data_IF_661614931786
#
_entry.id   IF_661614931786
#
_cell.length_a   1.000
_cell.length_b   1.000
_cell.length_c   1.000
_cell.angle_alpha   90.00
_cell.angle_beta   90.00
_cell.angle_gamma   90.00
#
_symmetry.space_group_name_H-M   'P 1'
#
loop_
_entity.id
_entity.type
_entity.pdbx_description
1 polymer ?
#
# COMPACT_ATOMS: atom_id res chain seq x y z
N UNK A 1 -7.55 19.44 -22.27
CA UNK A 1 -8.07 19.52 -20.58
C UNK A 1 -7.76 20.49 -20.17
N UNK A 2 -8.65 21.33 -19.21
CA UNK A 2 -8.43 22.99 -18.66
C UNK A 2 -7.97 22.61 -17.48
N UNK A 3 -6.85 23.72 -16.96
CA UNK A 3 -6.31 23.26 -15.81
C UNK A 3 -6.93 23.03 -13.92
N UNK A 4 -8.72 23.53 -14.01
CA UNK A 4 -9.51 23.24 -13.38
C UNK A 4 -10.06 21.86 -13.78
N UNK A 5 -9.67 20.91 -14.62
CA UNK A 5 -10.26 19.76 -14.44
C UNK A 5 -9.14 19.11 -13.64
N UNK A 6 -8.01 19.57 -14.21
CA UNK A 6 -6.90 18.72 -13.16
C UNK A 6 -6.60 19.00 -12.08
N UNK A 7 -7.31 20.23 -11.16
CA UNK A 7 -7.50 20.53 -9.85
C UNK A 7 -8.38 19.38 -9.24
N UNK A 8 -9.65 19.36 -10.15
CA UNK A 8 -10.82 18.71 -9.94
C UNK A 8 -10.36 17.21 -9.65
N UNK A 9 -9.26 16.77 -10.31
CA UNK A 9 -9.25 15.21 -10.37
C UNK A 9 -8.54 15.20 -9.10
N UNK A 10 -7.38 15.73 -9.06
CA UNK A 10 -6.78 15.97 -7.72
C UNK A 10 -7.50 16.00 -6.74
N UNK A 11 -8.48 16.83 -6.26
CA UNK A 11 -9.33 16.94 -4.97
C UNK A 11 -10.01 15.56 -4.75
N UNK A 12 -10.67 14.93 -5.71
CA UNK A 12 -11.43 14.03 -6.38
C UNK A 12 -10.20 12.53 -5.48
N UNK A 13 -9.15 12.59 -6.28
CA UNK A 13 -8.00 11.79 -5.54
C UNK A 13 -7.82 11.72 -4.27
N UNK A 14 -8.16 12.74 -3.56
CA UNK A 14 -7.53 13.57 -2.26
C UNK A 14 -9.10 13.02 -0.95
N UNK A 15 -9.92 13.27 -1.54
CA UNK A 15 -11.11 12.33 -0.60
C UNK A 15 -10.92 10.65 -1.03
N UNK A 16 -10.30 10.50 -1.58
CA UNK A 16 -10.23 8.58 -1.66
C UNK A 16 -9.19 8.20 -0.26
N UNK A 17 -8.38 9.30 -0.57
CA UNK A 17 -7.59 9.21 0.37
C UNK A 17 -7.75 9.06 1.82
N UNK A 18 -8.53 10.26 1.96
CA UNK A 18 -9.39 11.08 3.29
C UNK A 18 -10.26 9.78 3.67
N UNK A 19 -11.03 9.26 2.83
CA UNK A 19 -11.62 7.63 3.34
C UNK A 19 -10.71 6.86 3.57
N UNK A 20 -10.01 6.54 3.16
CA UNK A 20 -8.90 5.60 3.59
C UNK A 20 -8.15 5.50 4.56
N UNK A 21 -7.61 6.72 4.97
CA UNK A 21 -7.21 7.23 6.11
C UNK A 21 -7.72 7.66 7.34
N UNK A 22 -9.18 7.98 6.89
CA UNK A 22 -10.31 7.76 8.11
C UNK A 22 -10.64 6.34 8.54
N UNK A 23 -10.94 5.71 7.96
CA UNK A 23 -11.02 4.16 7.98
C UNK A 23 -9.80 3.61 8.98
N UNK A 24 -8.67 3.87 8.19
CA UNK A 24 -7.53 3.22 9.40
C UNK A 24 -7.10 4.11 10.66
N UNK A 25 -7.99 5.03 11.12
CA UNK A 25 -8.38 5.58 12.19
C UNK A 25 -9.56 4.98 13.21
N UNK A 26 -10.14 4.51 12.16
CA UNK A 26 -11.33 3.58 13.10
C UNK A 26 -11.12 2.19 13.43
N UNK A 27 -10.18 1.76 12.86
CA UNK A 27 -9.65 0.45 13.33
C UNK A 27 -9.52 0.43 14.90
N UNK A 28 -9.44 -0.55 15.56
CA UNK A 28 -9.34 -0.20 17.23
C UNK A 28 -10.13 0.54 17.77
N UNK A 29 -11.55 1.33 17.13
CA UNK A 29 -12.00 2.08 18.46
C UNK A 29 -12.06 3.70 18.19
N UNK A 30 -11.07 4.18 17.31
CA UNK A 30 -10.67 5.64 17.80
C UNK A 30 -11.20 6.31 16.17
N UNK A 31 -11.10 7.72 15.77
CA UNK A 31 -11.26 8.47 15.02
C UNK A 31 -10.16 9.51 14.64
N UNK A 32 -10.25 10.22 13.49
CA UNK A 32 -9.50 10.66 12.81
C UNK A 32 -9.57 12.36 13.98
N UNK A 33 -10.05 12.65 14.43
CA UNK A 33 -9.97 13.77 15.36
C UNK A 33 -9.41 13.72 16.55
N UNK A 34 -9.16 12.31 17.36
CA UNK A 34 -8.25 11.98 18.22
C UNK A 34 -6.69 12.27 18.24
N UNK A 35 -6.61 11.74 16.43
CA UNK A 35 -5.01 12.24 16.11
C UNK A 35 -4.69 13.44 15.08
N UNK A 36 -5.67 14.68 15.17
CA UNK A 36 -5.51 16.05 14.76
C UNK A 36 -5.48 15.88 13.01
N UNK A 37 -6.42 14.68 12.86
CA UNK A 37 -6.29 14.41 10.80
C UNK A 37 -5.61 14.44 10.51
N UNK A 38 -4.15 13.87 11.18
CA UNK A 38 -2.39 13.74 10.26
C UNK A 38 -2.79 13.10 9.25
N UNK A 39 -2.24 13.04 8.16
CA UNK A 39 -1.74 12.40 7.10
C UNK A 39 -0.94 10.88 7.57
N UNK A 40 -1.37 9.98 6.56
CA UNK A 40 -0.55 9.03 6.85
C UNK A 40 -0.71 8.35 8.27
N UNK A 41 -2.07 7.73 8.99
CA UNK A 41 -2.25 7.15 9.61
C UNK A 41 -1.62 6.15 10.80
N UNK A 42 -0.63 5.39 9.46
CA UNK A 42 0.15 3.66 10.20
C UNK A 42 1.24 4.56 11.21
N UNK A 43 1.19 5.85 11.01
CA UNK A 43 2.74 6.59 11.62
C UNK A 43 2.49 6.77 12.57
N UNK A 44 1.38 7.13 13.27
CA UNK A 44 0.74 7.89 14.32
C UNK A 44 -0.18 7.17 15.26
N UNK A 45 -1.03 5.89 14.72
CA UNK A 45 -1.05 4.98 15.32
C UNK A 45 -0.79 3.96 16.14
N UNK A 46 0.75 3.75 16.36
CA UNK A 46 1.54 2.80 16.83
C UNK A 46 1.88 3.39 18.01
N UNK A 47 1.82 5.05 18.27
CA UNK A 47 2.00 5.96 19.22
C UNK A 47 0.70 5.14 20.63
N UNK A 48 1.84 5.69 21.90
CA UNK A 48 0.76 5.20 23.04
C UNK A 48 -0.46 6.01 23.02
N UNK A 49 -1.62 5.27 23.57
CA UNK A 49 -2.67 6.30 23.69
C UNK A 49 -3.08 7.62 24.59
N UNK A 50 -1.52 7.78 25.40
CA UNK A 50 -1.52 8.84 26.39
C UNK A 50 -0.66 9.92 25.31
N UNK A 51 -0.57 9.51 23.97
CA UNK A 51 0.05 10.61 23.34
C UNK A 51 -1.10 10.94 22.17
N UNK A 52 -2.41 10.60 22.43
CA UNK A 52 -2.94 11.47 21.33
C UNK A 52 -3.57 12.72 21.88
N UNK A 53 -3.93 13.18 22.82
CA UNK A 53 -3.99 14.72 23.02
C UNK A 53 -3.16 15.10 22.26
N UNK A 54 -1.97 14.92 22.40
CA UNK A 54 -0.56 15.50 22.11
C UNK A 54 -0.88 15.64 20.54
N UNK A 55 -0.63 14.36 19.81
CA UNK A 55 -1.15 14.33 18.29
C UNK A 55 -2.08 15.60 17.95
N UNK A 56 -3.73 15.31 18.52
CA UNK A 56 -4.56 16.21 18.40
C UNK A 56 -3.94 18.10 18.45
N UNK A 57 -3.39 18.31 18.97
CA UNK A 57 -2.49 19.09 19.75
C UNK A 57 -1.98 19.85 18.25
N UNK A 58 -0.70 19.09 18.29
CA UNK A 58 0.08 19.13 16.73
C UNK A 58 -0.48 18.85 15.75
N UNK A 59 -1.91 18.03 15.17
CA UNK A 59 -2.21 18.54 13.76
C UNK A 59 -3.13 19.66 13.76
N UNK A 60 -4.05 20.49 15.02
CA UNK A 60 -4.62 21.17 14.72
C UNK A 60 -3.52 22.08 14.80
N UNK A 61 -2.32 22.62 15.41
CA UNK A 61 -1.63 23.99 15.21
C UNK A 61 -0.72 23.85 13.53
N UNK A 62 -0.58 22.03 13.20
CA UNK A 62 0.02 22.04 12.23
C UNK A 62 -0.93 22.79 10.77
N UNK A 63 -2.45 22.54 10.94
CA UNK A 63 -3.26 22.91 10.12
C UNK A 63 -3.40 24.13 10.04
N UNK A 64 -3.41 24.81 11.17
CA UNK A 64 -3.85 26.63 11.61
C UNK A 64 -2.41 26.92 10.63
N UNK A 65 -1.06 26.18 11.03
CA UNK A 65 0.36 26.95 10.15
C UNK A 65 0.27 26.91 8.75
N UNK A 66 -0.54 25.69 8.23
CA UNK A 66 -0.71 24.65 7.00
C UNK A 66 -1.42 26.02 6.23
N UNK A 67 -2.24 26.44 6.74
CA UNK A 67 -3.82 27.90 6.28
C UNK A 67 -2.98 28.80 6.39
N UNK A 68 -2.42 29.37 6.87
CA UNK A 68 -1.34 30.77 7.19
C UNK A 68 -0.56 31.22 6.22
N UNK A 69 0.24 30.07 5.92
CA UNK A 69 1.20 30.27 4.70
C UNK A 69 2.30 28.97 4.84
N UNK A 70 2.15 28.19 5.58
CA UNK A 70 3.13 26.82 5.78
C UNK A 70 3.00 25.65 4.41
N UNK A 71 1.82 26.09 4.14
CA UNK A 71 1.86 25.85 2.77
C UNK A 71 2.18 25.95 1.67
N UNK A 72 2.27 26.95 1.42
CA UNK A 72 3.24 27.55 0.17
C UNK A 72 4.37 27.37 0.69
N UNK A 73 4.90 27.87 1.49
CA UNK A 73 6.58 27.57 2.18
C UNK A 73 6.87 25.92 1.43
N UNK A 74 6.04 25.17 2.03
CA UNK A 74 6.58 23.54 1.71
C UNK A 74 6.59 23.40 0.36
N UNK A 75 5.12 23.38 -0.33
CA UNK A 75 5.21 23.14 -1.71
C UNK A 75 6.28 24.00 -2.57
N UNK A 76 6.56 25.19 -2.40
CA UNK A 76 7.36 25.76 -3.26
C UNK A 76 9.03 25.09 -2.82
N UNK A 77 9.35 24.86 -1.91
CA UNK A 77 10.32 23.98 -0.90
C UNK A 77 10.35 22.56 -1.97
N UNK A 78 9.02 21.89 -2.47
CA UNK A 78 9.11 20.48 -2.99
C UNK A 78 9.39 20.41 -4.00
N UNK A 79 8.69 21.80 -5.18
CA UNK A 79 8.68 22.17 -6.27
C UNK A 79 10.34 22.16 -6.60
N UNK A 80 11.03 23.14 -6.27
CA UNK A 80 12.06 23.74 -6.17
C UNK A 80 13.56 22.10 -5.75
N UNK A 81 13.10 21.34 -5.07
CA UNK A 81 13.48 20.08 -4.86
C UNK A 81 13.42 19.35 -5.83
N UNK A 82 12.07 19.10 -6.43
CA UNK A 82 12.11 17.89 -7.42
C UNK A 82 12.85 19.14 -8.94
N UNK A 83 13.06 20.24 -9.17
CA UNK A 83 13.45 21.03 -10.48
C UNK A 83 15.24 20.30 -10.25
N UNK A 84 15.64 20.55 -9.12
CA UNK A 84 17.10 20.02 -8.91
C UNK A 84 17.00 18.35 -8.90
N UNK A 85 15.85 17.48 -8.72
CA UNK A 85 16.08 15.75 -9.06
C UNK A 85 15.89 15.96 -10.96
N UNK A 86 15.14 16.55 -11.41
CA UNK A 86 14.86 16.84 -12.62
C UNK A 86 16.16 16.97 -13.57
N UNK A 87 17.07 17.87 -13.08
CA UNK A 87 18.28 18.34 -13.34
C UNK A 87 19.16 17.29 -13.60
N UNK A 88 18.78 16.10 -12.60
CA UNK A 88 19.60 15.32 -12.13
C UNK A 88 19.64 13.79 -13.65
N UNK A 89 18.54 13.99 -13.74
CA UNK A 89 17.72 13.01 -14.63
C UNK A 89 18.44 13.07 -16.63
N UNK A 90 18.82 11.77 -16.27
CA UNK A 90 19.53 11.57 -18.08
C UNK A 90 18.31 11.88 -18.47
N UNK A 91 18.38 12.76 -19.97
CA UNK A 91 17.34 12.48 -20.76
C UNK A 91 16.42 11.38 -21.60
N UNK A 92 15.43 11.36 -21.40
CA UNK A 92 14.44 10.28 -22.02
C UNK A 92 14.82 9.88 -23.48
N UNK A 93 14.63 8.71 -23.61
CA UNK A 93 14.80 7.71 -25.15
C UNK A 93 13.99 8.75 -26.42
N UNK A 94 14.70 9.22 -27.38
CA UNK A 94 13.89 9.69 -28.35
C UNK A 94 12.50 8.58 -28.90
N UNK A 95 11.24 8.91 -28.74
CA UNK A 95 10.42 8.17 -29.38
C UNK A 95 9.70 7.18 -28.31
N UNK A 96 9.95 7.22 -26.97
CA UNK A 96 9.64 6.65 -25.60
C UNK A 96 8.16 6.69 -25.68
N UNK A 97 7.51 7.91 -25.93
CA UNK A 97 6.10 8.25 -25.49
C UNK A 97 5.11 7.69 -26.70
N UNK A 98 5.73 7.74 -28.13
CA UNK A 98 5.14 7.35 -29.19
C UNK A 98 4.67 6.28 -29.18
N UNK A 99 6.34 5.51 -29.25
CA UNK A 99 5.81 3.78 -29.31
C UNK A 99 5.33 2.80 -28.04
N UNK A 100 5.15 3.58 -27.29
CA UNK A 100 5.05 3.03 -25.70
C UNK A 100 2.98 2.58 -25.82
N UNK A 101 3.00 1.00 -25.81
CA UNK A 101 1.97 0.51 -26.29
C UNK A 101 1.63 -0.15 -24.66
N UNK A 102 2.02 -0.45 -23.80
CA UNK A 102 2.04 -0.80 -22.41
C UNK A 102 3.00 -0.23 -21.29
N UNK A 103 2.59 0.65 -20.42
CA UNK A 103 3.19 1.50 -19.31
C UNK A 103 3.19 0.56 -18.17
N UNK A 104 4.07 0.19 -17.08
CA UNK A 104 4.05 0.01 -15.91
C UNK A 104 4.42 1.14 -15.00
N UNK A 105 3.51 1.29 -13.60
CA UNK A 105 3.84 2.83 -13.25
C UNK A 105 3.97 2.43 -11.95
N UNK A 106 5.28 2.60 -11.38
CA UNK A 106 5.74 2.33 -10.25
C UNK A 106 5.26 3.80 -8.99
N UNK A 107 3.67 3.79 -8.99
CA UNK A 107 3.45 4.52 -7.75
C UNK A 107 3.93 4.72 -6.27
N UNK A 108 4.46 3.11 -5.77
CA UNK A 108 5.38 2.90 -4.79
C UNK A 108 5.95 1.69 -5.35
N UNK A 109 6.82 1.77 -4.23
CA UNK A 109 7.83 0.68 -3.80
C UNK A 109 7.76 -0.68 -4.27
N UNK A 110 6.49 -1.75 -4.06
CA UNK A 110 5.80 -2.70 -4.41
C UNK A 110 5.83 -2.78 -5.55
N UNK A 111 5.40 -1.73 -6.52
CA UNK A 111 4.87 -1.87 -7.94
C UNK A 111 5.38 -2.78 -8.31
N UNK A 112 7.05 -2.58 -8.62
CA UNK A 112 7.72 -3.70 -9.19
C UNK A 112 7.27 -5.34 -8.66
N UNK A 113 7.62 -5.48 -7.69
CA UNK A 113 6.99 -7.29 -7.00
C UNK A 113 5.59 -7.28 -7.40
N UNK A 114 4.51 -6.65 -7.54
CA UNK A 114 3.63 -7.08 -7.78
C UNK A 114 2.95 -7.26 -9.37
N UNK A 115 3.55 -6.04 -10.29
CA UNK A 115 3.26 -6.66 -11.62
C UNK A 115 4.54 -7.28 -12.16
N UNK A 116 5.21 -7.66 -11.57
CA UNK A 116 6.61 -8.47 -11.95
C UNK A 116 6.37 -10.14 -11.12
N UNK A 117 5.01 -10.59 -11.32
CA UNK A 117 4.79 -12.08 -11.40
C UNK A 117 4.51 -12.56 -12.61
N UNK A 118 5.65 -14.20 -12.22
CA UNK A 118 5.19 -14.99 -13.21
C UNK A 118 3.79 -15.01 -13.55
N UNK A 119 2.79 -15.25 -12.90
CA UNK A 119 1.78 -15.56 -13.33
C UNK A 119 0.69 -14.58 -13.84
N UNK A 120 1.46 -13.54 -14.26
CA UNK A 120 0.92 -12.44 -14.86
C UNK A 120 1.43 -12.26 -16.41
N UNK A 121 0.68 -12.74 -17.52
CA UNK A 121 1.40 -12.91 -18.59
C UNK A 121 1.51 -11.23 -19.57
N UNK A 122 1.51 -10.35 -18.40
CA UNK A 122 1.46 -9.20 -19.57
C UNK A 122 3.20 -8.74 -18.69
N UNK A 123 4.35 -9.34 -19.01
CA UNK A 123 5.30 -8.29 -18.94
C UNK A 123 5.63 -6.85 -19.37
N UNK A 124 5.55 -6.28 -18.82
CA UNK A 124 5.71 -4.53 -19.11
C UNK A 124 7.15 -4.31 -19.11
N UNK A 125 7.04 -4.30 -20.72
CA UNK A 125 8.55 -3.00 -21.52
C UNK A 125 9.38 -2.31 -20.91
N UNK A 126 8.20 -1.31 -20.35
CA UNK A 126 8.67 -0.05 -20.27
C UNK A 126 7.82 0.40 -18.77
N UNK A 127 8.64 1.14 -17.90
CA UNK A 127 8.90 1.37 -16.82
C UNK A 127 8.69 2.72 -16.45
N UNK A 128 7.71 3.41 -15.81
CA UNK A 128 7.70 5.02 -15.23
C UNK A 128 8.17 4.97 -13.99
N UNK A 129 8.87 5.80 -13.28
CA UNK A 129 9.40 5.45 -11.82
C UNK A 129 9.63 6.74 -11.26
N UNK A 130 9.35 6.91 -10.00
CA UNK A 130 9.30 8.30 -9.24
C UNK A 130 10.56 8.14 -8.29
N UNK A 131 10.64 9.33 -7.87
CA UNK A 131 12.23 9.43 -6.76
C UNK A 131 11.33 9.24 -5.66
N UNK A 132 10.39 9.35 -5.00
CA UNK A 132 9.62 9.01 -3.73
C UNK A 132 9.45 7.42 -3.84
N UNK A 133 9.07 6.82 -4.63
CA UNK A 133 8.69 5.20 -5.27
C UNK A 133 10.45 4.44 -5.74
N UNK A 134 11.32 4.25 -5.04
CA UNK A 134 12.20 3.47 -5.94
C UNK A 134 11.84 2.21 -5.71
N UNK A 135 12.01 1.44 -6.61
CA UNK A 135 11.90 0.17 -7.41
C UNK A 135 13.24 -0.47 -7.17
N UNK A 136 13.88 -2.38 -7.12
CA UNK A 136 14.57 -2.33 -7.13
C UNK A 136 15.42 -2.89 -9.08
N UNK A 137 16.09 -3.09 -9.04
CA UNK A 137 16.21 -3.70 -10.44
C UNK A 137 15.86 -4.27 -11.13
N UNK A 138 15.13 -3.80 -12.53
CA UNK A 138 13.71 -4.71 -13.48
C UNK A 138 15.15 -5.79 -14.16
N UNK A 139 14.64 -6.79 -14.45
CA UNK A 139 15.71 -8.15 -14.78
C UNK A 139 15.79 -7.22 -16.43
N UNK A 140 16.43 -8.43 -17.22
CA UNK A 140 17.34 -7.92 -18.53
C UNK A 140 16.12 -7.94 -19.39
N UNK A 141 16.01 -6.53 -20.30
CA UNK A 141 14.66 -6.38 -21.53
C UNK A 141 14.01 -5.54 -21.33
N UNK A 142 13.65 -4.70 -19.99
CA UNK A 142 13.03 -4.10 -19.00
C UNK A 142 13.58 -2.58 -19.38
N UNK A 143 12.87 -1.45 -19.40
CA UNK A 143 13.21 -0.21 -19.89
C UNK A 143 12.84 0.26 -18.60
N UNK A 144 13.71 0.84 -17.55
CA UNK A 144 12.91 2.16 -16.59
C UNK A 144 13.52 3.27 -17.02
N UNK A 145 12.34 4.01 -16.93
CA UNK A 145 12.59 5.70 -17.23
C UNK A 145 12.14 6.54 -15.83
N UNK A 146 12.70 7.57 -15.39
CA UNK A 146 12.08 8.61 -14.46
C UNK A 146 11.46 9.53 -15.16
N UNK A 147 10.52 9.18 -14.56
CA UNK A 147 9.18 10.31 -14.89
C UNK A 147 9.36 11.94 -14.61
N UNK A 148 10.79 12.24 -14.32
CA UNK A 148 11.31 13.51 -14.04
C UNK A 148 12.36 14.02 -15.13
N UNK A 149 13.10 13.27 -16.06
CA UNK A 149 13.15 12.93 -17.45
C UNK A 149 12.69 13.18 -18.02
N UNK A 150 11.50 13.10 -18.39
CA UNK A 150 10.14 13.70 -19.17
C UNK A 150 9.99 15.35 -18.99
N UNK A 151 10.23 15.72 -17.78
CA UNK A 151 9.80 17.03 -17.51
C UNK A 151 10.34 18.03 -17.76
N UNK A 152 10.05 19.09 -18.04
CA UNK A 152 10.36 20.75 -18.42
C UNK A 152 10.53 21.36 -16.83
N UNK A 153 11.26 22.43 -16.72
CA UNK A 153 11.41 23.48 -15.57
C UNK A 153 9.32 23.97 -15.74
N UNK A 154 9.12 24.28 -16.82
CA UNK A 154 7.81 24.79 -16.97
C UNK A 154 6.79 23.80 -16.35
N UNK A 155 7.21 22.43 -16.73
CA UNK A 155 5.68 21.42 -15.96
C UNK A 155 5.89 21.84 -14.76
N UNK A 156 7.21 21.58 -14.02
CA UNK A 156 7.25 21.87 -12.56
C UNK A 156 7.21 23.00 -11.72
N UNK A 157 6.87 24.60 -12.57
CA UNK A 157 6.43 25.34 -12.35
C UNK A 157 4.58 25.11 -12.51
N UNK A 158 4.43 24.66 -13.95
CA UNK A 158 2.78 24.25 -13.58
C UNK A 158 2.49 23.66 -12.29
N UNK A 159 3.01 22.27 -11.96
CA UNK A 159 2.85 21.97 -11.16
C UNK A 159 2.70 22.61 -9.48
N UNK A 160 3.71 23.37 -9.86
CA UNK A 160 3.96 23.78 -8.29
C UNK A 160 2.42 24.93 -8.71
N UNK A 161 1.76 25.87 -9.39
CA UNK A 161 1.20 26.49 -9.44
C UNK A 161 -0.31 25.92 -9.15
N UNK A 162 -0.60 24.70 -10.07
CA UNK A 162 -2.03 24.08 -9.43
C UNK A 162 -2.05 23.39 -8.19
N UNK A 163 -0.44 22.83 -7.64
CA UNK A 163 -0.47 22.21 -6.21
C UNK A 163 -0.98 23.54 -5.01
N UNK A 164 -0.38 24.45 -5.20
CA UNK A 164 -1.09 26.02 -4.39
C UNK A 164 -2.32 26.01 -4.75
N UNK A 165 -2.95 25.87 -6.07
CA UNK A 165 -4.30 26.16 -5.66
C UNK A 165 -5.52 25.22 -5.21
N UNK A 166 -4.96 23.85 -5.85
CA UNK A 166 -5.49 22.59 -5.16
C UNK A 166 -5.39 22.86 -3.31
N UNK A 167 -4.40 23.18 -2.93
CA UNK A 167 -4.03 23.36 -1.31
C UNK A 167 -5.27 24.39 -0.78
N UNK A 168 -5.23 25.25 -1.53
CA UNK A 168 -6.47 26.37 -1.36
C UNK A 168 -7.94 26.27 -1.53
N UNK A 169 -7.95 25.26 -2.32
CA UNK A 169 -9.26 24.35 -2.81
C UNK A 169 -9.80 23.67 -1.46
N UNK A 170 -8.89 23.04 -1.48
CA UNK A 170 -9.06 21.75 -0.01
C UNK A 170 -9.38 22.22 1.15
N UNK A 171 -8.32 23.80 1.80
CA UNK A 171 -9.35 23.91 2.89
C UNK A 171 -10.62 24.76 3.04
N UNK A 172 -10.83 25.35 2.06
CA UNK A 172 -12.13 25.76 1.49
C UNK A 172 -13.26 25.07 1.73
N UNK A 173 -13.35 23.91 1.47
CA UNK A 173 -14.32 22.51 1.15
C UNK A 173 -14.58 22.25 2.66
N UNK A 174 -16.00 22.02 3.16
CA UNK A 174 -16.26 21.54 4.30
C UNK A 174 -15.72 20.35 4.14
N UNK A 175 -15.80 19.72 3.06
CA UNK A 175 -15.72 17.82 3.77
C UNK A 175 -14.05 17.69 3.72
N UNK A 176 -13.02 18.45 3.47
CA UNK A 176 -11.59 18.39 3.30
C UNK A 176 -11.13 19.36 4.23
N UNK A 177 -11.50 20.18 4.65
CA UNK A 177 -10.90 21.65 5.47
C UNK A 177 -10.34 20.54 6.43
N UNK A 178 -10.83 19.72 7.33
CA UNK A 178 -10.17 19.29 8.17
C UNK A 178 -8.55 18.39 8.36
N UNK A 179 -8.46 18.38 6.77
CA UNK A 179 -7.54 17.24 6.37
C UNK A 179 -7.10 17.98 5.07
N UNK A 180 -6.44 19.41 5.68
CA UNK A 180 -6.01 20.10 4.17
C UNK A 180 -4.16 19.87 4.47
N UNK A 181 -3.75 19.27 5.40
CA UNK A 181 -2.43 18.42 5.69
C UNK A 181 -2.22 17.76 4.77
N UNK A 182 -3.16 16.91 4.33
CA UNK A 182 -3.37 15.84 2.66
C UNK A 182 -2.86 16.46 1.14
N UNK A 183 -2.82 17.86 1.19
CA UNK A 183 -2.12 18.64 0.16
C UNK A 183 -0.54 18.65 0.10
N UNK A 184 -0.08 18.34 1.15
CA UNK A 184 1.30 17.98 1.25
C UNK A 184 2.26 17.34 0.40
N UNK A 185 1.15 16.10 -0.66
CA UNK A 185 1.51 15.76 -2.04
C UNK A 185 1.71 16.10 -3.34
N UNK A 186 0.64 17.32 -3.24
CA UNK A 186 0.19 17.79 -4.12
C UNK A 186 1.01 18.26 -5.34
N UNK A 187 2.77 18.35 -5.14
CA UNK A 187 3.40 18.97 -6.08
C UNK A 187 3.68 17.72 -6.75
N UNK A 188 3.81 16.67 -5.96
CA UNK A 188 4.54 15.15 -6.71
C UNK A 188 3.46 14.79 -7.60
N UNK A 189 1.96 14.67 -6.82
CA UNK A 189 0.85 14.00 -7.70
C UNK A 189 0.79 14.61 -8.93
N UNK A 190 0.94 16.50 -9.19
CA UNK A 190 0.47 17.03 -10.68
C UNK A 190 1.61 17.12 -11.50
N UNK A 191 2.81 16.58 -10.95
CA UNK A 191 4.64 16.06 -11.61
C UNK A 191 3.87 14.76 -12.32
N UNK A 192 3.77 14.16 -11.94
CA UNK A 192 3.17 13.00 -12.05
C UNK A 192 2.52 12.39 -13.05
N UNK A 193 1.28 13.68 -12.82
CA UNK A 193 -0.07 14.08 -14.03
C UNK A 193 0.93 14.25 -14.87
N UNK A 194 1.68 15.37 -14.89
CA UNK A 194 1.80 16.37 -15.76
C UNK A 194 3.03 15.11 -17.15
N UNK A 195 3.70 14.52 -16.36
CA UNK A 195 4.59 13.55 -16.79
C UNK A 195 3.94 12.50 -17.56
N UNK A 196 2.61 11.60 -17.05
CA UNK A 196 2.14 10.52 -17.68
C UNK A 196 1.05 11.21 -19.02
N UNK A 197 0.61 12.48 -18.67
CA UNK A 197 -0.27 13.09 -19.82
C UNK A 197 0.49 13.07 -21.02
N UNK A 198 1.91 12.53 -21.39
CA UNK A 198 3.04 12.61 -22.21
C UNK A 198 2.81 11.31 -23.40
N UNK A 199 2.27 10.20 -22.38
CA UNK A 199 1.78 9.17 -23.03
C UNK A 199 0.13 9.00 -23.51
N UNK A 200 -0.22 9.39 -24.71
CA UNK A 200 -0.92 9.58 -24.80
C UNK A 200 -2.28 8.30 -25.94
N UNK A 201 -1.54 7.73 -25.40
CA UNK A 201 -1.74 6.22 -26.43
C UNK A 201 -1.18 4.45 -25.63
N UNK A 202 -0.87 4.61 -24.73
CA UNK A 202 -0.81 3.90 -23.74
C UNK A 202 -1.47 3.25 -22.98
N UNK A 203 -1.38 1.85 -22.86
CA UNK A 203 -2.22 1.29 -21.99
C UNK A 203 -1.12 1.27 -20.36
N UNK A 204 -2.13 1.74 -19.48
CA UNK A 204 -1.67 2.08 -17.99
C UNK A 204 -1.54 0.36 -17.19
N UNK A 205 -0.52 -0.08 -16.78
CA UNK A 205 -0.83 -1.21 -15.56
C UNK A 205 -0.21 -0.36 -14.39
N UNK A 206 -0.79 -0.43 -13.38
CA UNK A 206 -0.83 0.24 -12.07
C UNK A 206 -1.35 -1.15 -10.79
N UNK A 207 -0.49 -1.38 -10.10
CA UNK A 207 -0.91 -2.11 -8.77
C UNK A 207 -1.50 -1.60 -7.51
N UNK A 208 -2.07 -0.25 -7.71
CA UNK A 208 -2.80 1.18 -6.49
C UNK A 208 -3.93 0.49 -7.01
N UNK A 209 -5.04 0.27 -5.97
CA UNK A 209 -6.36 0.20 -6.16
C UNK A 209 -7.36 1.14 -6.15
N UNK A 210 -7.51 1.69 -5.33
CA UNK A 210 -8.62 3.00 -5.14
C UNK A 210 -8.09 4.29 -4.44
N UNK A 211 -6.33 4.59 -4.55
CA UNK A 211 -5.90 5.81 -3.64
C UNK A 211 -5.70 6.90 -4.53
N UNK A 212 -4.55 7.48 -4.13
CA UNK A 212 -4.95 8.82 -4.48
C UNK A 212 -4.10 8.77 -5.84
N UNK A 213 -3.23 7.74 -5.96
CA UNK A 213 -2.33 7.35 -7.58
C UNK A 213 -3.39 6.36 -8.37
N UNK A 214 -4.73 5.45 -7.83
CA UNK A 214 -5.15 4.42 -8.98
C UNK A 214 -6.26 5.87 -9.59
N UNK A 215 -7.05 6.71 -8.76
CA UNK A 215 -7.62 8.24 -9.41
C UNK A 215 -6.91 8.81 -10.73
N UNK A 216 -5.09 9.33 -9.84
CA UNK A 216 -4.46 9.37 -10.97
C UNK A 216 -4.44 8.50 -12.74
N UNK A 217 -3.82 7.56 -12.36
CA UNK A 217 -4.03 6.24 -13.98
C UNK A 217 -5.29 6.86 -14.20
N UNK A 218 -6.24 6.62 -13.60
CA UNK A 218 -7.90 6.63 -14.12
C UNK A 218 -8.33 7.58 -14.62
N UNK A 219 -7.99 9.11 -14.66
CA UNK A 219 -7.89 10.00 -15.09
C UNK A 219 -6.99 10.04 -16.21
N UNK A 220 -5.73 9.72 -16.36
CA UNK A 220 -5.23 9.72 -17.40
C UNK A 220 -5.42 8.88 -18.85
N UNK A 221 -6.08 7.61 -17.83
CA UNK A 221 -6.39 6.90 -19.07
C UNK A 221 -7.95 7.28 -19.95
N UNK A 222 -9.08 7.91 -19.11
CA UNK A 222 -9.96 8.56 -19.08
C UNK A 222 -9.48 9.34 -20.75
N UNK A 223 -8.61 10.19 -20.70
CA UNK A 223 -8.33 11.18 -21.49
C UNK A 223 -7.50 10.73 -22.56
N UNK A 224 -7.16 10.10 -22.41
CA UNK A 224 -6.28 9.34 -23.43
C UNK A 224 -7.07 8.80 -24.71
N UNK A 225 -6.58 8.76 -25.88
CA UNK A 225 -7.18 8.24 -27.23
C UNK A 225 -6.49 6.57 -27.43
N UNK A 226 -7.45 5.75 -26.58
CA UNK A 226 -7.25 4.48 -26.47
C UNK A 226 -6.38 4.11 -25.39
N UNK A 227 -6.51 4.81 -24.40
CA UNK A 227 -5.94 3.98 -22.84
C UNK A 227 -7.06 3.69 -22.25
N UNK A 228 -6.69 2.48 -22.12
CA UNK A 228 -6.77 1.18 -21.24
C UNK A 228 -6.10 1.48 -19.70
N UNK A 229 -6.56 0.84 -18.88
CA UNK A 229 -6.29 0.81 -17.33
C UNK A 229 -6.25 -0.58 -16.98
N UNK A 230 -5.35 -1.30 -16.72
CA UNK A 230 -5.37 -2.33 -16.17
C UNK A 230 -4.62 -2.19 -14.78
N UNK A 231 -5.60 -2.76 -13.75
CA UNK A 231 -5.06 -2.71 -12.56
C UNK A 231 -4.99 -4.43 -11.70
N UNK A 232 -4.02 -4.41 -11.38
CA UNK A 232 -3.44 -5.48 -10.68
C UNK A 232 -3.46 -5.52 -9.22
N UNK A 233 -4.05 -6.31 -8.35
CA UNK A 233 -4.20 -6.31 -6.94
C UNK A 233 -3.10 -6.63 -5.99
N UNK A 234 -2.33 -5.49 -5.86
CA UNK A 234 -1.53 -5.69 -4.36
C UNK A 234 -2.31 -6.06 -2.66
N UNK A 235 -2.06 -6.62 -1.82
CA UNK A 235 -2.78 -6.79 -0.95
C UNK A 235 -3.74 -7.56 -0.50
N UNK A 236 -3.89 -7.88 0.54
CA UNK A 236 -5.28 -8.68 0.74
C UNK A 236 -6.64 -7.48 1.04
N UNK A 237 -7.68 -7.76 -0.09
CA UNK A 237 -8.75 -6.38 0.41
C UNK A 237 -9.19 -6.73 1.65
N UNK A 238 -9.29 -7.88 2.30
CA UNK A 238 -9.55 -8.29 3.79
C UNK A 238 -8.67 -8.05 4.91
N UNK A 239 -7.74 -7.34 4.66
CA UNK A 239 -6.89 -7.07 5.73
C UNK A 239 -7.47 -5.41 6.04
N UNK A 240 -8.18 -5.08 5.53
CA UNK A 240 -8.88 -3.67 6.21
C UNK A 240 -10.04 -4.08 7.08
N UNK A 241 -10.51 -5.49 7.23
CA UNK A 241 -11.74 -5.50 8.22
C UNK A 241 -11.21 -5.68 9.57
N UNK A 242 -11.90 -4.65 10.14
CA UNK A 242 -11.80 -4.03 11.66
C UNK A 242 -12.89 -6.03 12.43
N UNK A 243 -12.22 -6.76 13.26
CA UNK A 243 -12.61 -7.31 14.01
C UNK A 243 -12.45 -9.21 13.64
N UNK A 244 -11.60 -8.96 12.42
CA UNK A 244 -11.65 -11.05 11.93
C UNK A 244 -13.27 -11.15 11.53
N UNK A 245 -13.93 -10.38 10.81
CA UNK A 245 -15.37 -10.53 10.34
C UNK A 245 -14.99 -11.57 8.77
N UNK A 246 -15.58 -12.50 8.87
CA UNK A 246 -15.63 -13.42 7.31
C UNK A 246 -15.46 -12.42 6.14
N UNK A 247 -14.69 -12.25 5.15
CA UNK A 247 -14.97 -11.72 4.30
C UNK A 247 -16.28 -11.89 3.11
N UNK A 248 -16.87 -10.20 3.19
CA UNK A 248 -17.75 -10.06 2.91
C UNK A 248 -18.44 -9.47 1.62
N UNK A 249 -16.95 -9.82 0.64
CA UNK A 249 -16.87 -9.62 -0.71
C UNK A 249 -17.46 -8.28 -0.90
N UNK A 250 -16.93 -6.92 0.25
CA UNK A 250 -17.48 -5.40 0.11
C UNK A 250 -16.09 -5.21 1.24
N UNK A 251 -15.81 -3.65 0.26
CA UNK A 251 -15.11 -2.75 1.02
C UNK A 251 -15.90 -2.66 2.86
N UNK A 252 -14.78 -1.90 3.80
CA UNK A 252 -15.39 -2.03 5.41
C UNK A 252 -15.66 -0.75 5.34
N UNK A 253 -14.94 0.51 4.47
CA UNK A 253 -15.55 1.59 4.17
C UNK A 253 -16.19 1.95 3.05
N UNK A 254 -16.82 3.09 2.83
CA UNK A 254 -17.16 3.48 1.77
C UNK A 254 -16.11 4.41 0.73
N UNK A 255 -15.99 4.22 -0.67
CA UNK A 255 -14.95 4.80 -1.48
C UNK A 255 -15.81 5.82 -1.86
N UNK A 256 -15.54 7.37 -1.42
CA UNK A 256 -16.13 8.55 -1.98
C UNK A 256 -16.36 8.27 -3.58
N UNK A 257 -14.95 8.16 -4.67
CA UNK A 257 -15.20 7.94 -5.91
C UNK A 257 -14.47 6.76 -6.32
N UNK A 258 -15.04 6.39 -7.67
CA UNK A 258 -14.82 5.18 -7.86
C UNK A 258 -13.92 4.74 -9.54
N UNK A 259 -13.17 4.09 -9.51
CA UNK A 259 -13.01 4.43 -10.91
C UNK A 259 -13.33 3.96 -12.85
N UNK A 260 -13.08 4.37 -13.22
CA UNK A 260 -14.04 4.47 -14.69
C UNK A 260 -13.76 3.90 -15.73
N UNK A 261 -11.91 3.27 -15.79
CA UNK A 261 -11.37 3.49 -17.12
C UNK A 261 -10.78 1.98 -17.01
N UNK A 262 -10.98 1.31 -16.08
CA UNK A 262 -10.29 -0.05 -15.86
C UNK A 262 -11.10 -1.11 -16.92
N UNK A 263 -10.32 -1.77 -17.68
CA UNK A 263 -10.51 -2.59 -19.36
C UNK A 263 -9.73 -3.94 -18.43
N UNK A 264 -8.98 -4.00 -17.47
CA UNK A 264 -8.56 -5.27 -16.92
C UNK A 264 -7.87 -5.72 -15.82
N UNK A 265 -8.13 -6.72 -15.00
CA UNK A 265 -8.38 -6.56 -13.55
C UNK A 265 -7.78 -7.52 -13.29
N UNK A 266 -6.80 -8.11 -12.37
CA UNK A 266 -5.96 -9.26 -11.83
C UNK A 266 -6.39 -9.13 -10.63
N UNK A 267 -6.92 -10.39 -10.07
CA UNK A 267 -7.35 -10.66 -8.65
C UNK A 267 -6.73 -11.87 -8.11
N UNK A 268 -6.87 -11.75 -6.95
CA UNK A 268 -6.58 -13.10 -6.08
C UNK A 268 -7.22 -13.89 -5.97
N UNK A 269 -8.42 -13.65 -5.49
CA UNK A 269 -9.65 -14.58 -5.91
C UNK A 269 -11.50 -13.91 -6.27
N UNK A 270 -12.42 -14.59 -6.32
CA UNK A 270 -13.43 -14.18 -6.51
C UNK A 270 -14.01 -13.96 -5.97
N UNK A 271 -13.70 -13.85 -4.44
CA UNK A 271 -14.05 -12.34 -2.99
C UNK A 271 -13.67 -10.91 -3.27
N UNK A 272 -12.16 -11.09 -3.46
CA UNK A 272 -11.37 -9.88 -4.08
C UNK A 272 -12.03 -8.91 -5.62
N UNK A 273 -12.59 -10.10 -6.62
CA UNK A 273 -13.33 -10.09 -7.93
C UNK A 273 -14.41 -9.41 -7.17
N UNK A 274 -15.65 -9.52 -6.31
CA UNK A 274 -16.35 -9.23 -6.30
C UNK A 274 -16.75 -7.82 -4.95
N UNK A 275 -15.21 -7.62 -4.29
CA UNK A 275 -15.32 -6.11 -4.13
C UNK A 275 -14.88 -5.26 -4.95
N UNK A 276 -13.97 -5.46 -6.21
CA UNK A 276 -13.35 -4.55 -7.28
C UNK A 276 -14.76 -3.95 -7.88
N UNK A 277 -15.61 -5.25 -8.54
CA UNK A 277 -16.98 -4.94 -8.85
C UNK A 277 -17.92 -4.11 -9.02
N UNK A 278 -18.02 -4.18 -6.98
CA UNK A 278 -19.27 -3.81 -5.95
C UNK A 278 -18.57 -2.08 -5.42
N UNK A 279 -17.63 -2.07 -5.38
CA UNK A 279 -16.92 -0.68 -4.23
C UNK A 279 -16.34 -0.17 -4.69
N UNK A 280 -14.67 -0.75 -6.18
CA UNK A 280 -14.06 0.07 -6.69
C UNK A 280 -14.18 0.62 -7.94
N UNK A 281 -14.78 -0.37 -8.65
CA UNK A 281 -15.45 0.35 -9.95
C UNK A 281 -16.84 1.01 -9.91
N UNK A 282 -16.93 1.59 -11.20
CA UNK A 282 -18.20 2.11 -11.46
C UNK A 282 -18.94 1.18 -12.34
N UNK A 283 -20.13 1.32 -11.99
CA UNK A 283 -21.59 0.20 -12.50
C UNK A 283 -20.87 0.31 -14.09
N UNK A 284 -20.96 1.78 -14.58
CA UNK A 284 -20.39 2.40 -15.71
C UNK A 284 -19.21 1.13 -16.50
N UNK A 285 -18.32 1.17 -15.23
CA UNK A 285 -17.27 0.45 -15.75
C UNK A 285 -17.28 -0.76 -15.84
N UNK A 286 -18.38 -1.34 -15.36
CA UNK A 286 -18.32 -2.92 -14.95
C UNK A 286 -19.57 -2.97 -16.32
N UNK A 287 -20.25 -2.52 -16.62
CA UNK A 287 -21.36 -2.72 -17.64
C UNK A 287 -20.74 -2.56 -19.53
N UNK A 288 -19.77 -1.61 -19.63
CA UNK A 288 -19.07 -2.00 -20.36
C UNK A 288 -18.14 -3.29 -20.92
N UNK A 289 -17.86 -4.39 -19.65
CA UNK A 289 -17.43 -5.10 -19.62
C UNK A 289 -15.13 -5.04 -18.74
N UNK A 290 -15.36 -5.47 -18.20
CA UNK A 290 -13.65 -5.50 -17.19
C UNK A 290 -13.23 -7.23 -17.58
N UNK A 291 -12.44 -7.32 -18.71
CA UNK A 291 -11.38 -8.83 -18.64
C UNK A 291 -10.42 -9.19 -17.34
N UNK A 292 -10.87 -9.79 -16.65
CA UNK A 292 -11.24 -10.69 -15.40
C UNK A 292 -9.74 -11.63 -15.28
N UNK A 293 -8.75 -11.60 -14.30
CA UNK A 293 -7.44 -12.82 -14.33
C UNK A 293 -7.59 -13.50 -12.83
N UNK A 294 -7.64 -14.18 -12.54
CA UNK A 294 -7.14 -14.92 -11.28
C UNK A 294 -5.85 -15.43 -11.55
N UNK A 295 -5.36 -14.67 -10.31
CA UNK A 295 -3.87 -14.97 -9.70
C UNK A 295 -3.37 -15.67 -8.58
N UNK A 296 -2.89 -16.73 -8.35
CA UNK A 296 -2.14 -16.79 -7.25
C UNK A 296 -1.02 -15.56 -6.88
N UNK A 297 -0.73 -15.19 -5.47
CA UNK A 297 0.46 -14.76 -5.17
C UNK A 297 1.59 -15.31 -5.24
N UNK A 298 2.57 -15.33 -5.56
CA UNK A 298 3.53 -16.43 -5.32
C UNK A 298 4.93 -15.83 -4.44
N UNK A 299 5.34 -16.50 -3.49
CA UNK A 299 6.59 -16.17 -2.83
C UNK A 299 7.67 -17.34 -3.02
N UNK A 300 9.20 -17.29 -2.71
CA UNK A 300 10.21 -17.40 -3.26
C UNK A 300 10.57 -17.50 -1.75
N UNK A 301 10.82 -18.86 -0.53
CA UNK A 301 10.90 -19.39 0.62
C UNK A 301 12.75 -19.61 0.68
N UNK A 302 13.26 -18.99 1.82
CA UNK A 302 15.16 -19.16 2.03
C UNK A 302 14.46 -20.21 2.97
N UNK A 303 15.66 -21.47 2.71
CA UNK A 303 16.05 -22.10 3.86
C UNK A 303 16.81 -21.82 4.87
N UNK A 304 16.41 -21.49 6.07
CA UNK A 304 16.75 -20.64 7.48
C UNK A 304 17.81 -21.95 7.70
N UNK A 305 19.00 -21.79 8.61
CA UNK A 305 19.98 -22.63 9.31
C UNK A 305 19.19 -23.17 10.76
N UNK A 306 18.18 -24.20 10.81
CA UNK A 306 16.96 -24.68 11.74
C UNK A 306 18.23 -26.10 12.31
N UNK A 307 17.65 -25.40 13.67
CA UNK A 307 18.52 -26.67 14.36
C UNK A 307 16.85 -28.21 14.64
N UNK A 308 16.71 -28.16 13.72
CA UNK A 308 15.40 -29.25 13.54
C UNK A 308 14.53 -29.58 14.35
N UNK A 309 13.90 -28.46 14.69
CA UNK A 309 12.73 -27.91 15.72
C UNK A 309 11.81 -27.63 14.81
N UNK A 310 10.19 -27.69 15.28
CA UNK A 310 9.57 -26.87 14.74
C UNK A 310 9.57 -25.47 14.69
N UNK A 311 9.83 -25.24 13.34
CA UNK A 311 9.66 -23.67 13.04
C UNK A 311 8.25 -22.46 12.57
N UNK A 312 8.38 -21.32 13.40
CA UNK A 312 7.50 -19.87 13.06
C UNK A 312 7.42 -19.32 12.60
N UNK A 313 6.69 -18.81 11.77
CA UNK A 313 7.29 -17.22 11.49
C UNK A 313 6.04 -16.34 12.04
N UNK A 314 6.71 -15.17 12.67
CA UNK A 314 5.92 -13.88 13.29
C UNK A 314 5.21 -13.22 12.20
N UNK A 315 4.97 -12.39 11.65
CA UNK A 315 4.62 -11.71 10.57
C UNK A 315 4.22 -10.32 11.64
N UNK A 316 5.19 -9.42 11.65
CA UNK A 316 5.21 -8.22 12.73
C UNK A 316 4.18 -7.03 12.33
N UNK A 317 3.41 -6.24 12.85
CA UNK A 317 2.96 -4.91 12.55
C UNK A 317 3.04 -4.45 14.10
N UNK A 318 3.30 -2.63 13.87
CA UNK A 318 3.37 -2.25 15.07
C UNK A 318 1.91 -2.18 16.05
N UNK A 319 0.85 -2.18 15.25
CA UNK A 319 -0.63 -2.69 16.08
C UNK A 319 -0.23 -3.82 16.98
N UNK A 320 0.40 -5.17 16.57
CA UNK A 320 -0.02 -6.74 17.05
C UNK A 320 1.07 -6.65 18.09
N UNK A 321 2.09 -5.77 17.84
CA UNK A 321 3.67 -6.02 18.68
C UNK A 321 2.89 -6.40 20.40
N UNK A 322 2.35 -5.78 21.12
CA UNK A 322 1.74 -6.29 22.50
C UNK A 322 1.37 -7.37 22.60
N UNK A 323 0.25 -8.10 21.58
CA UNK A 323 0.02 -9.52 21.46
C UNK A 323 0.87 -10.07 20.91
N UNK A 324 2.13 -10.48 20.25
CA UNK A 324 3.19 -10.74 19.75
C UNK A 324 4.06 -11.32 20.87
N UNK A 325 4.33 -10.28 21.61
CA UNK A 325 5.32 -10.22 22.65
C UNK A 325 4.52 -11.20 23.91
N UNK A 326 3.20 -10.62 24.16
CA UNK A 326 2.42 -11.80 25.21
C UNK A 326 2.32 -13.31 24.61
N UNK A 327 2.43 -13.40 23.14
CA UNK A 327 2.35 -14.96 22.61
C UNK A 327 3.76 -15.31 23.03
N UNK A 328 4.62 -14.67 22.81
CA UNK A 328 6.15 -15.14 22.80
C UNK A 328 6.04 -15.89 24.13
N UNK A 329 5.90 -15.09 25.62
CA UNK A 329 6.30 -15.34 26.72
C UNK A 329 4.87 -16.77 26.91
N UNK A 330 3.87 -17.21 26.02
CA UNK A 330 2.93 -18.49 26.45
C UNK A 330 3.73 -19.29 25.20
N UNK A 331 4.43 -19.03 24.59
CA UNK A 331 5.22 -20.29 23.98
C UNK A 331 5.91 -21.13 24.36
N UNK A 332 7.09 -19.34 25.03
CA UNK A 332 8.14 -20.53 25.84
C UNK A 332 7.74 -21.03 26.99
N UNK A 333 6.51 -21.26 27.69
CA UNK A 333 6.29 -22.08 28.51
C UNK A 333 5.14 -23.10 28.20
N UNK A 334 5.37 -23.18 26.42
CA UNK A 334 4.78 -24.38 26.78
C UNK A 334 5.43 -25.59 26.24
N UNK A 335 4.86 -26.80 25.90
CA UNK A 335 5.10 -28.31 25.67
C UNK A 335 6.16 -28.31 24.42
N UNK A 336 5.68 -27.64 23.22
CA UNK A 336 6.52 -27.41 21.95
C UNK A 336 7.43 -26.51 22.13
N UNK A 337 9.10 -27.19 21.70
CA UNK A 337 10.27 -26.57 21.70
C UNK A 337 9.83 -25.89 19.81
N UNK A 338 10.08 -24.58 20.27
CA UNK A 338 9.51 -23.98 18.50
C UNK A 338 10.62 -23.12 18.45
N UNK A 339 11.71 -22.80 17.18
CA UNK A 339 12.45 -22.01 16.91
C UNK A 339 11.62 -20.48 16.04
N UNK A 340 11.60 -19.29 16.44
CA UNK A 340 10.52 -18.60 16.19
C UNK A 340 11.31 -17.52 15.44
N UNK A 341 11.03 -16.96 14.37
CA UNK A 341 11.45 -16.26 13.22
C UNK A 341 10.26 -14.94 13.18
N UNK A 342 11.12 -13.98 13.58
CA UNK A 342 9.77 -12.41 13.72
C UNK A 342 10.55 -11.45 12.51
N UNK A 343 9.15 -11.07 11.79
CA UNK A 343 9.77 -10.65 10.19
C UNK A 343 8.64 -9.22 10.34
N UNK A 344 9.50 -7.95 10.98
CA UNK A 344 8.78 -6.39 10.71
C UNK A 344 7.93 -6.43 9.66
N UNK A 345 7.15 -5.28 10.28
CA UNK A 345 6.25 -4.71 9.16
C UNK A 345 7.18 -3.98 8.18
N UNK A 346 7.39 -4.11 6.62
CA UNK A 346 8.55 -2.76 5.90
C UNK A 346 8.83 -1.30 6.18
N UNK A 347 7.57 -0.96 6.61
CA UNK A 347 7.38 0.75 6.90
C UNK A 347 6.86 0.76 8.34
N UNK A 348 7.29 -0.08 8.78
CA UNK A 348 7.48 0.03 10.53
C UNK A 348 8.13 -0.24 10.92
N UNK A 349 9.40 0.29 11.65
CA UNK A 349 10.43 -0.49 12.25
C UNK A 349 9.82 -0.84 13.50
N UNK A 350 10.36 -1.92 14.19
CA UNK A 350 9.24 -2.52 15.35
C UNK A 350 10.08 -1.93 16.57
N UNK A 351 9.54 -1.90 17.48
CA UNK A 351 9.55 -1.55 18.92
C UNK A 351 10.67 -1.76 19.75
N UNK A 352 11.40 -1.16 20.61
CA UNK A 352 12.52 -2.28 21.24
C UNK A 352 12.17 -3.36 21.72
N UNK A 353 10.75 -3.12 22.42
CA UNK A 353 11.00 -4.21 23.37
C UNK A 353 10.72 -5.92 22.08
N UNK A 354 10.20 -5.80 20.88
CA UNK A 354 10.17 -7.28 19.93
C UNK A 354 11.68 -6.93 20.01
N UNK A 355 13.10 -6.61 20.13
CA UNK A 355 14.49 -6.94 19.42
C UNK A 355 14.77 -7.45 20.74
N UNK A 356 14.22 -7.00 21.83
CA UNK A 356 14.30 -8.04 22.75
C UNK A 356 13.39 -9.58 23.56
N UNK A 357 13.01 -9.81 22.48
CA UNK A 357 12.28 -11.53 22.55
C UNK A 357 13.06 -12.67 22.31
N UNK A 358 13.27 -13.30 22.36
CA UNK A 358 14.26 -15.02 22.11
C UNK A 358 13.73 -15.15 20.84
N UNK A 359 12.98 -14.52 19.81
CA UNK A 359 13.36 -14.88 18.54
C UNK A 359 14.43 -14.25 17.31
N UNK A 360 14.39 -14.78 16.33
CA UNK A 360 15.08 -14.38 15.14
C UNK A 360 14.55 -12.76 14.31
N UNK A 361 15.16 -11.99 14.55
CA UNK A 361 14.43 -10.70 13.95
C UNK A 361 15.03 -11.48 12.41
N UNK A 362 14.34 -10.98 11.35
CA UNK A 362 14.38 -10.72 9.98
C UNK A 362 14.33 -9.75 9.75
N UNK A 363 15.59 -8.82 9.39
CA UNK A 363 15.22 -7.65 9.01
C UNK A 363 15.77 -7.27 6.78
N UNK A 364 15.98 -8.38 6.47
CA UNK A 364 16.10 -8.12 4.96
C UNK A 364 14.73 -8.68 4.58
N UNK A 365 14.46 -7.34 3.39
CA UNK A 365 12.74 -7.46 2.92
C UNK A 365 12.42 -8.60 1.79
N UNK A 366 13.62 -9.23 1.03
CA UNK A 366 13.43 -10.34 0.42
C UNK A 366 13.35 -11.88 1.13
N UNK A 367 14.06 -11.79 2.54
CA UNK A 367 14.01 -13.23 3.54
C UNK A 367 12.81 -13.60 3.69
N UNK A 368 12.25 -14.64 3.68
CA UNK A 368 11.02 -15.21 3.60
C UNK A 368 11.28 -16.62 4.43
N UNK A 369 11.44 -17.00 5.28
CA UNK A 369 11.82 -18.23 6.05
C UNK A 369 10.99 -19.35 5.48
N UNK A 370 11.40 -20.87 4.88
CA UNK A 370 10.81 -21.95 4.66
C UNK A 370 10.42 -22.62 6.48
N UNK A 371 9.03 -22.20 6.95
CA UNK A 371 8.60 -22.52 8.24
C UNK A 371 7.49 -23.87 8.59
N UNK A 372 7.37 -24.11 9.78
CA UNK A 372 6.20 -25.48 9.67
C UNK A 372 4.93 -24.04 10.03
N UNK A 373 5.06 -23.27 10.08
CA UNK A 373 3.79 -22.55 10.43
C UNK A 373 3.86 -21.31 10.61
N UNK A 374 2.66 -20.58 10.04
CA UNK A 374 2.59 -18.92 9.87
C UNK A 374 1.84 -18.04 10.72
N UNK A 375 2.11 -17.27 11.69
CA UNK A 375 1.00 -16.24 12.56
C UNK A 375 1.35 -14.93 12.08
N UNK A 376 0.21 -14.42 11.79
CA UNK A 376 -0.09 -13.22 10.92
C UNK A 376 -1.41 -12.60 11.24
N UNK A 377 -1.81 -11.27 11.27
CA UNK A 377 -2.69 -10.77 10.75
C UNK A 377 -3.00 -10.87 9.58
N UNK A 378 -4.44 -10.16 8.86
CA UNK A 378 -4.75 -10.66 7.83
C UNK A 378 -3.80 -9.79 6.54
N UNK A 379 -3.20 -10.10 5.83
CA UNK A 379 -1.83 -10.12 5.22
C UNK A 379 -1.62 -10.98 4.29
N UNK A 380 -1.28 -10.28 3.14
CA UNK A 380 -1.04 -11.12 1.60
C UNK A 380 0.05 -11.93 2.23
N UNK A 381 1.23 -11.75 2.62
CA UNK A 381 1.71 -13.13 3.55
C UNK A 381 0.73 -14.38 3.72
N UNK A 382 -0.25 -14.31 4.61
CA UNK A 382 -0.91 -15.57 5.05
C UNK A 382 -0.97 -16.50 3.41
N UNK A 383 -1.82 -15.69 2.25
CA UNK A 383 -2.09 -16.08 1.33
C UNK A 383 -0.98 -16.74 0.63
N UNK A 384 -0.01 -15.97 0.26
CA UNK A 384 1.24 -16.47 -0.38
C UNK A 384 2.36 -17.56 -0.01
N UNK A 385 2.19 -17.89 1.73
CA UNK A 385 2.32 -18.77 2.38
C UNK A 385 1.90 -19.88 2.76
N UNK A 386 0.34 -19.83 2.60
CA UNK A 386 -0.44 -20.86 2.42
C UNK A 386 -0.35 -21.13 0.58
N UNK A 387 -0.38 -20.66 -0.67
CA UNK A 387 -0.06 -21.08 -2.00
C UNK A 387 0.98 -21.87 -2.01
N UNK A 388 1.97 -21.67 -1.03
CA UNK A 388 3.42 -22.69 -1.27
C UNK A 388 3.35 -23.72 -0.34
N UNK A 389 2.20 -23.97 0.45
CA UNK A 389 1.63 -25.29 1.56
C UNK A 389 1.51 -25.17 2.78
N UNK A 390 2.43 -24.13 3.59
CA UNK A 390 2.70 -23.77 4.84
C UNK A 390 1.35 -22.76 5.23
N UNK A 391 0.89 -23.65 5.93
CA UNK A 391 -0.39 -23.32 6.77
C UNK A 391 -0.22 -21.68 8.16
N UNK A 392 -1.04 -20.89 8.02
CA UNK A 392 -1.16 -19.67 9.01
C UNK A 392 -2.41 -19.70 9.92
N UNK A 393 -2.35 -19.43 11.09
CA UNK A 393 -2.76 -19.18 12.26
C UNK A 393 -3.01 -17.25 12.16
N UNK A 394 -4.39 -16.76 11.72
CA UNK A 394 -4.55 -15.72 11.81
C UNK A 394 -5.13 -15.02 12.66
N UNK A 395 -4.51 -13.82 13.55
CA UNK A 395 -5.55 -12.98 14.41
C UNK A 395 -6.05 -11.52 14.07
N UNK A 396 -6.09 -10.85 14.44
CA UNK A 396 -7.24 -9.26 14.13
C UNK A 396 -5.84 -8.60 14.41
N UNK A 397 -6.15 -7.58 13.65
CA UNK A 397 -5.10 -6.05 13.36
C UNK A 397 -5.25 -5.93 14.66
N UNK A 398 -6.38 -5.59 15.76
CA UNK A 398 -6.58 -5.15 16.73
C UNK A 398 -6.80 -6.03 17.90
N UNK A 399 -6.18 -7.30 17.83
CA UNK A 399 -6.37 -8.20 18.78
C UNK A 399 -5.29 -8.04 19.82
N UNK A 400 -5.66 -8.11 21.20
CA UNK A 400 -5.20 -7.67 22.86
C UNK A 400 -4.37 -8.47 23.17
N UNK A 401 -3.58 -8.40 23.99
CA UNK A 401 -2.58 -9.18 25.14
C UNK A 401 -3.25 -10.43 25.18
N UNK A 402 -4.50 -10.42 25.83
CA UNK A 402 -5.42 -11.29 26.53
C UNK A 402 -5.72 -12.52 25.67
N UNK A 403 -5.68 -12.13 24.37
CA UNK A 403 -6.16 -13.65 23.26
C UNK A 403 -5.09 -14.01 23.37
N UNK A 404 -3.57 -14.24 23.93
CA UNK A 404 -2.38 -14.49 23.46
C UNK A 404 -2.61 -16.33 23.96
N UNK A 405 -3.36 -16.64 24.91
CA UNK A 405 -3.38 -18.22 25.59
C UNK A 405 -3.90 -18.31 24.90
N UNK A 406 -5.27 -18.32 24.14
CA UNK A 406 -5.87 -19.03 23.52
C UNK A 406 -5.30 -19.09 21.78
N UNK A 407 -4.46 -18.34 21.17
CA UNK A 407 -3.69 -18.19 20.25
C UNK A 407 -2.63 -19.16 20.37
N UNK A 408 -1.69 -19.00 21.28
CA UNK A 408 -0.78 -19.94 21.53
C UNK A 408 -1.92 -21.52 21.98
N UNK A 409 -2.47 -21.70 22.31
CA UNK A 409 -3.05 -23.52 22.27
C UNK A 409 -3.45 -23.95 20.78
N UNK A 410 -3.64 -22.97 19.76
CA UNK A 410 -4.08 -23.10 18.83
C UNK A 410 -2.38 -23.24 17.84
N UNK A 411 -1.78 -22.45 17.83
CA UNK A 411 -0.47 -22.87 17.31
C UNK A 411 -0.08 -24.43 17.79
N UNK A 412 0.21 -24.26 18.84
CA UNK A 412 0.67 -25.86 19.56
C UNK A 412 -0.16 -26.83 18.91
N UNK A 413 -1.10 -26.77 19.05
CA UNK A 413 -2.10 -28.13 18.19
C UNK A 413 -1.91 -27.93 16.51
N UNK A 414 -1.53 -27.05 16.03
CA UNK A 414 -1.41 -26.97 15.07
C UNK A 414 0.29 -27.55 14.30
N UNK A 415 1.24 -27.54 15.33
CA UNK A 415 2.20 -27.86 14.95
C UNK A 415 2.45 -29.55 15.68
N UNK A 416 1.81 -30.06 16.78
CA UNK A 416 1.56 -31.33 17.11
C UNK A 416 1.21 -32.17 16.43
N UNK A 417 -0.31 -31.76 15.22
CA UNK A 417 -0.01 -32.34 14.32
C UNK A 417 0.35 -32.28 13.33
N UNK A 418 1.62 -31.66 13.02
CA UNK A 418 2.26 -31.95 12.13
C UNK A 418 3.13 -32.91 12.30
N UNK A 419 3.78 -33.07 13.35
CA UNK A 419 4.98 -33.78 13.95
C UNK A 419 4.61 -35.32 13.69
N UNK A 420 2.91 -35.75 14.07
CA UNK A 420 2.32 -36.95 13.89
C UNK A 420 3.16 -37.35 12.73
N UNK A 421 2.27 -36.61 11.34
CA UNK A 421 2.06 -37.22 10.29
C UNK A 421 4.06 -37.28 9.46
N UNK A 422 4.92 -36.58 10.20
CA UNK A 422 5.82 -36.96 9.40
C UNK A 422 6.70 -38.06 10.08
N UNK A 423 6.62 -38.61 11.20
CA UNK A 423 6.96 -40.16 11.91
C UNK A 423 5.90 -41.58 11.15
N UNK A 424 4.76 -41.11 9.59
CA UNK A 424 4.74 -42.62 9.73
C UNK A 424 4.90 -42.53 8.06
N UNK A 425 6.03 -42.58 8.04
CA UNK A 425 6.45 -43.28 6.57
C UNK A 425 7.86 -43.87 6.54
#
# INVERSE_FOLDING_TARGET
MSESSWIEEYLLATENEIAVDAHLYSIGGSNAGAFGHLPRPSRWRGMSAKLQPALRIVGTVSRALWNVGAARAYLNYDASRLDRYRQSCAPAPQGLTSECRELAVAFSSRAADVLHIPALPEEPKQWLTFPWAPIHPLPPGQAQVDAFSLLTAEDIELARKLAIRASAELRRRPSTRLWALQSYTAVRWFAARIALAKFTECRLLIAEHYDRWAMLADAIARSGRGNALTLVQHGALAGLSANGEAPSGRLHFPLPHRLTSVSRLSVYDAISQSVFLSDVLTPECVARGVEMRTFKPTIELTRMNTTGRASLLIVGHTLCEPLHIALMNQLSRGDVDVEVFYKPHPTAAPGNQVARQPWQVIHERSVFPAVDLVVAYPSTLVTEYANVGIPAVVHALDATPDSAIALASEIQARLTGKVATISVD
#
